data_IF_820025973330
#
_entry.id   IF_820025973330
#
_cell.length_a   1.000
_cell.length_b   1.000
_cell.length_c   1.000
_cell.angle_alpha   90.00
_cell.angle_beta   90.00
_cell.angle_gamma   90.00
#
_symmetry.space_group_name_H-M   'P 1'
#
loop_
_entity.id
_entity.type
_entity.pdbx_description
1 polymer ?
#
# COMPACT_ATOMS: atom_id res chain seq x y z
N UNK A 1 26.39 -2.55 16.50
CA UNK A 1 26.19 -4.57 15.87
C UNK A 1 27.96 -4.97 15.61
N UNK A 2 28.14 -5.68 16.02
CA UNK A 2 29.67 -6.48 16.13
C UNK A 2 29.51 -6.88 15.14
N UNK A 3 30.43 -6.84 14.49
CA UNK A 3 30.74 -6.89 12.57
C UNK A 3 30.40 -8.51 12.59
N UNK A 4 29.73 -8.78 11.62
CA UNK A 4 28.94 -10.11 11.09
C UNK A 4 29.27 -10.20 9.79
N UNK A 5 30.28 -11.46 9.33
CA UNK A 5 30.20 -11.66 7.94
C UNK A 5 29.18 -11.33 7.01
N UNK A 6 29.28 -10.59 6.08
CA UNK A 6 27.85 -10.46 5.12
C UNK A 6 28.02 -11.71 4.17
N UNK A 7 29.25 -12.21 3.98
CA UNK A 7 29.18 -13.27 3.48
C UNK A 7 27.63 -14.37 3.71
N UNK A 8 27.23 -14.83 2.78
CA UNK A 8 26.18 -15.94 2.12
C UNK A 8 27.06 -17.07 2.48
N UNK A 9 26.74 -17.90 3.26
CA UNK A 9 26.82 -19.30 3.78
C UNK A 9 25.73 -20.58 3.30
N UNK A 10 24.83 -19.75 3.28
CA UNK A 10 23.48 -20.90 2.98
C UNK A 10 23.08 -20.86 1.44
N UNK A 11 23.30 -19.43 0.51
CA UNK A 11 23.79 -19.19 -0.61
C UNK A 11 21.73 -19.00 -1.21
N UNK A 12 21.14 -19.33 -0.60
CA UNK A 12 19.32 -18.72 -0.51
C UNK A 12 19.21 -17.15 -0.97
N UNK A 13 20.46 -16.18 -0.22
CA UNK A 13 20.40 -15.04 -0.11
C UNK A 13 21.06 -14.79 -1.80
N UNK A 14 22.54 -14.79 -1.81
CA UNK A 14 22.79 -14.78 -3.12
C UNK A 14 21.92 -14.93 -4.45
N UNK A 15 20.88 -16.11 -4.80
CA UNK A 15 19.92 -16.46 -5.66
C UNK A 15 19.18 -15.44 -5.53
N UNK A 16 18.70 -15.19 -4.43
CA UNK A 16 17.72 -13.96 -4.53
C UNK A 16 18.29 -12.65 -4.88
N UNK A 17 19.16 -11.87 -4.48
CA UNK A 17 20.16 -11.04 -5.07
C UNK A 17 20.35 -11.03 -6.43
N UNK A 18 20.55 -12.06 -7.12
CA UNK A 18 21.18 -12.12 -8.47
C UNK A 18 19.56 -11.87 -9.20
N UNK A 19 18.37 -12.40 -9.10
CA UNK A 19 17.33 -11.97 -9.42
C UNK A 19 17.09 -10.86 -9.23
N UNK A 20 17.44 -9.85 -8.37
CA UNK A 20 16.71 -8.46 -8.16
C UNK A 20 17.82 -7.66 -9.23
N UNK A 21 19.43 -7.97 -8.87
CA UNK A 21 20.49 -7.45 -9.24
C UNK A 21 21.34 -7.66 -9.91
N UNK A 22 21.41 -8.80 -10.18
CA UNK A 22 22.37 -9.72 -10.95
C UNK A 22 23.35 -9.28 -12.62
N UNK A 23 24.32 -9.31 -12.79
CA UNK A 23 25.22 -8.50 -13.79
C UNK A 23 25.15 -10.27 -14.75
N UNK A 24 25.46 -9.61 -15.90
CA UNK A 24 26.20 -10.48 -17.19
C UNK A 24 27.41 -11.64 -16.44
N UNK A 25 28.62 -10.89 -16.17
CA UNK A 25 29.51 -11.45 -14.96
C UNK A 25 29.06 -12.01 -14.30
N UNK A 26 27.98 -12.34 -13.60
CA UNK A 26 27.39 -12.99 -12.62
C UNK A 26 26.48 -14.14 -13.06
N UNK A 27 26.71 -14.38 -15.00
CA UNK A 27 25.67 -15.16 -15.46
C UNK A 27 24.23 -15.18 -15.40
N UNK A 28 23.50 -14.56 -14.49
CA UNK A 28 22.28 -13.54 -14.67
C UNK A 28 22.05 -12.77 -14.31
N UNK A 29 21.36 -11.61 -15.83
CA UNK A 29 20.70 -10.51 -15.38
C UNK A 29 19.60 -10.18 -14.59
N UNK A 30 19.43 -9.52 -13.80
CA UNK A 30 18.59 -9.39 -12.59
C UNK A 30 17.73 -8.49 -13.19
N UNK A 31 16.47 -7.92 -12.75
CA UNK A 31 15.34 -7.41 -13.11
C UNK A 31 16.02 -5.44 -13.44
N UNK A 32 16.56 -5.43 -12.16
CA UNK A 32 17.24 -4.11 -11.67
C UNK A 32 19.01 -4.23 -11.89
N UNK A 33 19.58 -4.79 -12.41
CA UNK A 33 21.17 -4.53 -12.81
C UNK A 33 21.87 -3.48 -11.39
N UNK A 34 21.17 -2.10 -12.03
CA UNK A 34 21.58 -0.79 -11.46
C UNK A 34 21.49 -0.43 -9.67
N UNK A 35 20.74 -1.23 -9.52
CA UNK A 35 20.13 -1.31 -7.84
C UNK A 35 21.07 -1.79 -6.86
N UNK A 36 21.63 -1.06 -6.09
CA UNK A 36 22.54 -0.99 -5.20
C UNK A 36 21.71 -2.17 -3.88
N UNK A 37 22.23 -3.27 -3.56
CA UNK A 37 22.29 -4.39 -2.63
C UNK A 37 22.58 -4.03 -1.23
N UNK A 38 22.10 -4.25 -0.14
CA UNK A 38 22.69 -4.52 1.31
C UNK A 38 22.19 -5.56 1.95
N UNK A 39 23.05 -6.43 1.77
CA UNK A 39 22.81 -7.70 2.71
C UNK A 39 22.83 -8.37 3.88
N UNK A 40 21.49 -8.11 4.88
CA UNK A 40 21.22 -7.93 5.96
C UNK A 40 21.14 -9.71 6.40
N UNK A 41 21.66 -10.50 6.83
CA UNK A 41 21.80 -11.71 7.07
C UNK A 41 20.88 -11.87 8.54
N UNK A 42 19.91 -12.93 8.02
CA UNK A 42 19.00 -13.09 8.35
C UNK A 42 19.12 -15.16 9.59
N UNK A 43 19.27 -15.61 8.12
CA UNK A 43 20.26 -16.80 8.06
C UNK A 43 21.24 -17.17 8.12
N UNK A 44 21.81 -18.25 9.02
CA UNK A 44 23.41 -18.53 9.66
C UNK A 44 23.58 -20.54 9.41
N UNK A 45 24.45 -20.53 8.74
CA UNK A 45 24.48 -22.06 8.95
C UNK A 45 25.19 -22.30 10.49
N UNK A 46 24.55 -23.70 10.68
CA UNK A 46 24.72 -24.52 12.36
C UNK A 46 26.03 -25.03 11.74
N UNK A 47 26.57 -25.78 13.09
CA UNK A 47 28.11 -26.55 13.29
C UNK A 47 27.89 -27.86 12.52
N UNK A 48 26.64 -28.07 11.88
CA UNK A 48 26.10 -29.39 10.66
C UNK A 48 25.32 -28.83 9.55
N UNK A 49 25.77 -27.33 9.10
CA UNK A 49 25.63 -27.08 8.03
C UNK A 49 24.11 -27.03 7.61
N UNK A 50 23.43 -27.21 8.90
CA UNK A 50 21.72 -26.78 8.67
C UNK A 50 21.78 -25.25 8.64
N UNK A 51 20.92 -24.93 7.84
CA UNK A 51 20.02 -23.26 8.12
C UNK A 51 19.99 -23.01 9.63
N UNK A 52 19.96 -22.01 9.58
CA UNK A 52 19.28 -21.78 11.23
C UNK A 52 18.93 -20.39 10.89
N UNK A 53 17.78 -20.13 11.09
CA UNK A 53 16.99 -18.83 10.80
C UNK A 53 17.06 -18.10 12.40
N UNK A 54 17.06 -16.22 12.14
CA UNK A 54 16.83 -15.77 13.17
C UNK A 54 15.61 -15.71 13.88
N UNK A 55 15.22 -14.87 15.41
CA UNK A 55 14.20 -14.94 15.66
C UNK A 55 13.28 -13.50 15.05
N UNK A 56 12.14 -13.45 15.56
CA UNK A 56 10.92 -12.17 14.90
C UNK A 56 11.67 -10.98 15.57
N UNK A 57 11.92 -10.86 16.96
CA UNK A 57 12.93 -9.69 16.96
C UNK A 57 13.63 -9.48 16.13
N UNK A 58 14.66 -10.38 16.12
CA UNK A 58 15.75 -9.52 14.93
C UNK A 58 15.12 -9.50 13.84
N UNK A 59 14.55 -10.14 12.91
CA UNK A 59 14.21 -9.63 11.83
C UNK A 59 13.41 -7.70 12.15
N UNK A 60 12.56 -7.72 12.94
CA UNK A 60 11.99 -6.17 13.08
C UNK A 60 12.88 -5.24 13.15
N UNK A 61 14.07 -5.87 14.08
CA UNK A 61 15.47 -5.01 14.06
C UNK A 61 15.94 -4.76 12.45
N UNK A 62 16.42 -5.63 12.04
CA UNK A 62 16.77 -5.56 10.69
C UNK A 62 15.66 -4.95 9.91
N UNK A 63 14.37 -4.74 9.51
CA UNK A 63 13.98 -4.26 8.97
C UNK A 63 13.97 -2.52 9.49
N UNK A 64 13.98 -2.03 10.50
CA UNK A 64 14.88 -1.17 11.18
C UNK A 64 15.71 -0.41 10.68
N UNK A 65 16.65 -1.55 11.00
CA UNK A 65 18.14 -0.62 9.92
C UNK A 65 18.39 -0.64 8.91
N UNK A 66 17.62 -1.63 7.66
CA UNK A 66 17.48 -1.15 6.45
C UNK A 66 16.82 0.03 6.34
N UNK A 67 15.78 0.70 7.36
CA UNK A 67 15.10 2.22 7.15
C UNK A 67 16.11 2.98 7.45
N UNK A 68 16.68 3.19 8.78
CA UNK A 68 17.55 3.88 9.78
C UNK A 68 18.71 4.04 9.90
N UNK A 69 19.46 3.37 9.11
CA UNK A 69 20.96 2.59 9.12
C UNK A 69 21.55 2.92 7.43
N UNK A 70 20.69 1.86 6.47
CA UNK A 70 21.16 2.51 5.72
C UNK A 70 20.64 2.35 4.10
N UNK A 71 19.42 3.27 4.95
CA UNK A 71 18.49 4.03 3.91
C UNK A 71 17.97 3.45 2.76
N UNK A 72 17.34 2.38 3.19
CA UNK A 72 16.65 1.61 1.70
C UNK A 72 15.54 2.04 1.11
N UNK A 73 15.40 1.61 0.06
CA UNK A 73 13.94 1.99 -1.01
C UNK A 73 13.13 1.25 -0.95
N UNK A 74 13.62 -0.20 -0.61
CA UNK A 74 12.87 -1.36 -1.02
C UNK A 74 13.40 -2.35 0.40
N UNK A 75 12.83 -3.48 0.62
CA UNK A 75 12.71 -4.28 1.79
C UNK A 75 12.84 -5.50 1.22
N UNK A 76 13.43 -6.78 0.55
CA UNK A 76 12.98 -8.06 0.06
C UNK A 76 13.00 -8.86 1.72
N UNK A 77 11.94 -9.16 1.47
CA UNK A 77 11.88 -10.48 2.68
C UNK A 77 11.64 -12.31 2.17
N UNK A 78 12.53 -12.69 1.90
CA UNK A 78 12.23 -13.86 1.29
C UNK A 78 12.33 -14.71 2.79
N UNK A 79 11.46 -14.82 3.37
CA UNK A 79 10.98 -15.87 4.58
C UNK A 79 9.71 -15.28 5.21
N UNK A 80 9.12 -15.86 5.99
CA UNK A 80 8.15 -15.48 6.94
C UNK A 80 7.71 -16.86 8.01
N UNK A 81 7.26 -16.11 8.58
CA UNK A 81 6.71 -16.72 10.31
C UNK A 81 5.12 -17.10 10.42
N UNK A 82 4.49 -18.13 10.89
CA UNK A 82 3.33 -17.89 11.35
C UNK A 82 3.02 -17.20 12.30
N UNK A 83 3.36 -16.13 12.79
CA UNK A 83 3.27 -15.97 14.12
C UNK A 83 3.68 -14.30 13.54
N UNK A 84 1.99 -13.70 14.19
CA UNK A 84 2.08 -12.21 14.10
C UNK A 84 2.69 -11.32 15.77
N UNK A 85 3.88 -10.50 15.34
CA UNK A 85 4.13 -10.18 16.59
C UNK A 85 4.15 -8.85 16.63
N UNK A 86 3.52 -8.06 17.48
CA UNK A 86 4.11 -6.79 17.68
C UNK A 86 4.95 -5.60 17.35
N UNK A 87 5.92 -6.57 17.60
CA UNK A 87 7.41 -6.03 17.37
C UNK A 87 7.59 -6.11 15.62
N UNK A 88 7.17 -6.61 15.37
CA UNK A 88 7.41 -7.54 13.11
C UNK A 88 6.59 -6.20 12.66
N UNK A 89 5.21 -5.84 13.25
CA UNK A 89 4.18 -5.63 12.56
C UNK A 89 4.43 -3.63 13.06
N UNK A 90 5.54 -3.14 14.28
CA UNK A 90 5.43 -1.94 14.16
C UNK A 90 6.66 -1.44 13.55
N UNK A 91 7.40 -2.79 12.94
CA UNK A 91 8.79 -2.78 11.65
C UNK A 91 8.38 -2.25 10.55
N UNK A 92 7.47 -2.96 9.98
CA UNK A 92 6.90 -3.00 8.38
C UNK A 92 6.05 -1.67 8.35
N UNK A 93 5.61 -1.31 9.13
CA UNK A 93 4.76 0.07 9.79
C UNK A 93 5.90 1.22 9.31
N UNK A 94 6.76 1.23 10.16
CA UNK A 94 7.49 2.31 10.01
C UNK A 94 8.49 2.18 8.82
N UNK A 95 8.47 1.26 8.22
CA UNK A 95 9.31 1.16 7.06
C UNK A 95 8.36 1.59 6.12
N UNK A 96 6.90 1.76 6.06
CA UNK A 96 5.91 2.34 5.32
C UNK A 96 5.58 3.94 5.28
N UNK A 97 5.46 4.24 6.64
CA UNK A 97 6.03 5.53 6.61
C UNK A 97 7.09 6.48 6.84
N UNK A 98 8.17 5.60 6.57
CA UNK A 98 9.42 6.41 5.98
C UNK A 98 9.67 6.13 4.37
N UNK A 99 8.42 5.37 3.73
CA UNK A 99 8.87 5.44 2.70
C UNK A 99 9.61 4.06 1.56
N UNK A 100 9.36 3.25 2.42
CA UNK A 100 10.47 2.07 2.14
C UNK A 100 9.22 1.19 1.89
N UNK A 101 9.83 0.38 0.60
CA UNK A 101 8.15 -0.85 0.07
C UNK A 101 9.13 -2.13 0.65
N UNK A 102 8.22 -2.98 1.52
CA UNK A 102 8.67 -3.90 1.77
C UNK A 102 7.49 -5.12 1.24
N UNK A 103 8.39 -6.10 0.68
CA UNK A 103 7.93 -7.06 -0.33
C UNK A 103 8.10 -8.79 0.16
N UNK A 104 7.28 -9.65 0.54
CA UNK A 104 7.67 -10.61 1.61
C UNK A 104 6.57 -12.02 0.76
N UNK A 105 7.40 -12.98 0.85
CA UNK A 105 6.99 -14.22 0.14
C UNK A 105 5.51 -14.71 0.49
N UNK A 106 4.28 -15.40 -0.10
CA UNK A 106 3.36 -16.11 0.81
C UNK A 106 3.39 -17.07 1.12
N UNK A 107 4.20 -17.93 0.80
CA UNK A 107 4.87 -19.30 1.68
C UNK A 107 4.64 -20.65 0.60
N UNK A 108 4.95 -21.58 1.18
CA UNK A 108 5.20 -22.79 0.24
C UNK A 108 4.93 -23.98 0.78
N UNK A 109 3.61 -23.99 1.40
CA UNK A 109 2.79 -25.03 2.15
C UNK A 109 1.98 -25.32 1.03
N UNK A 110 1.38 -24.53 -0.04
CA UNK A 110 0.38 -25.16 -1.41
C UNK A 110 -0.85 -25.13 -0.45
N UNK A 111 -1.17 -24.10 0.58
CA UNK A 111 -2.33 -24.09 1.26
C UNK A 111 -3.20 -22.81 1.46
N UNK A 112 -3.65 -22.31 2.03
CA UNK A 112 -4.32 -21.06 2.86
C UNK A 112 -3.61 -20.54 4.20
N UNK A 113 -2.18 -21.17 4.37
CA UNK A 113 -1.48 -21.30 5.60
C UNK A 113 -0.73 -19.33 5.39
N UNK A 114 -1.10 -18.56 6.26
CA UNK A 114 -0.58 -17.12 6.80
C UNK A 114 0.48 -17.01 7.45
N UNK A 115 1.49 -16.56 6.51
CA UNK A 115 3.18 -16.31 6.74
C UNK A 115 3.14 -14.34 7.07
N UNK A 116 3.69 -13.95 8.06
CA UNK A 116 3.93 -12.66 8.65
C UNK A 116 5.64 -11.94 8.11
N UNK A 117 5.98 -11.52 7.69
CA UNK A 117 5.50 -10.26 7.51
C UNK A 117 4.36 -10.26 6.64
N UNK A 118 4.29 -10.89 5.35
CA UNK A 118 3.51 -10.77 4.52
C UNK A 118 2.16 -10.76 4.29
N UNK A 119 1.42 -10.91 5.24
CA UNK A 119 0.04 -10.87 5.67
C UNK A 119 -0.52 -9.43 6.04
N UNK A 120 0.93 -8.61 6.42
CA UNK A 120 0.56 -7.26 6.70
C UNK A 120 0.31 -6.22 5.18
N UNK A 121 -1.20 -5.46 6.11
CA UNK A 121 -1.49 -4.73 4.69
C UNK A 121 -0.43 -3.76 4.18
N UNK A 122 0.31 -3.29 4.84
CA UNK A 122 1.27 -2.51 4.59
C UNK A 122 3.14 -3.37 3.59
N UNK A 123 2.99 -4.68 3.32
CA UNK A 123 3.56 -5.63 2.96
C UNK A 123 3.46 -5.94 1.94
N UNK A 124 3.78 -5.73 0.25
CA UNK A 124 3.76 -6.05 -0.52
C UNK A 124 3.82 -8.06 -0.72
N UNK A 125 2.60 -8.64 -0.67
CA UNK A 125 2.92 -10.13 -0.60
C UNK A 125 2.78 -10.89 -2.25
N UNK A 126 3.74 -11.53 -2.55
CA UNK A 126 4.26 -12.52 -3.38
C UNK A 126 4.26 -14.01 -3.44
N UNK A 127 3.09 -14.54 -4.28
CA UNK A 127 3.18 -15.68 -4.52
C UNK A 127 3.76 -16.24 -5.69
N UNK A 128 3.38 -17.77 -6.45
CA UNK A 128 4.58 -18.05 -7.09
C UNK A 128 3.34 -18.26 -8.48
N UNK A 129 3.38 -18.23 -9.58
CA UNK A 129 2.36 -18.14 -10.94
C UNK A 129 3.48 -19.44 -11.48
N UNK A 130 2.15 -20.42 -11.98
CA UNK A 130 2.55 -21.68 -12.83
C UNK A 130 2.39 -21.01 -14.26
N UNK A 131 3.45 -20.38 -14.67
CA UNK A 131 2.72 -20.07 -16.69
C UNK A 131 2.33 -21.05 -17.22
N UNK A 132 2.23 -22.50 -17.03
CA UNK A 132 2.19 -23.73 -18.04
C UNK A 132 0.41 -23.49 -17.66
N UNK A 133 -0.16 -22.98 -16.78
CA UNK A 133 -1.15 -23.79 -16.22
C UNK A 133 -2.34 -21.95 -16.20
N UNK A 134 -1.36 -21.22 -16.25
CA UNK A 134 -1.93 -19.43 -15.75
C UNK A 134 -2.69 -19.77 -15.01
N UNK A 135 -1.98 -20.20 -13.49
CA UNK A 135 -2.51 -20.42 -12.11
C UNK A 135 -1.29 -20.18 -11.00
N UNK A 136 -2.05 -20.28 -9.76
CA UNK A 136 -0.79 -20.48 -9.37
C UNK A 136 0.19 -21.85 -8.76
N UNK A 137 1.52 -22.04 -8.68
CA UNK A 137 1.97 -22.82 -8.50
C UNK A 137 1.79 -23.74 -7.10
N UNK A 138 1.47 -25.18 -7.54
CA UNK A 138 0.93 -25.93 -6.38
C UNK A 138 1.58 -25.74 -5.21
N UNK A 139 2.91 -24.94 -5.05
CA UNK A 139 3.56 -25.43 -3.65
C UNK A 139 3.06 -23.33 -3.35
N UNK A 140 2.75 -22.37 -4.02
CA UNK A 140 2.20 -21.32 -3.47
C UNK A 140 1.18 -21.80 -2.21
N UNK A 141 1.27 -20.53 -1.54
CA UNK A 141 0.09 -20.32 -0.69
C UNK A 141 -1.14 -19.58 -0.99
N UNK A 142 -1.99 -19.30 -1.03
CA UNK A 142 -3.44 -18.57 -1.10
C UNK A 142 -4.04 -18.47 -0.35
N UNK A 143 -4.33 -16.87 -0.23
CA UNK A 143 -5.06 -16.51 1.45
C UNK A 143 -5.24 -15.12 0.70
N UNK A 144 -6.41 -14.42 1.29
CA UNK A 144 -6.77 -13.31 0.83
C UNK A 144 -5.64 -11.97 1.44
N UNK A 145 -4.46 -12.48 2.04
CA UNK A 145 -2.87 -11.57 1.79
C UNK A 145 -2.12 -11.36 0.69
N UNK A 146 -2.57 -12.70 -0.65
CA UNK A 146 -1.78 -12.69 -1.63
C UNK A 146 -1.90 -11.23 -2.65
N UNK A 147 -0.66 -10.31 -2.95
CA UNK A 147 -1.19 -9.17 -3.48
C UNK A 147 -0.97 -9.35 -5.05
N UNK A 148 0.24 -10.38 -5.72
CA UNK A 148 0.41 -10.59 -6.60
C UNK A 148 1.35 -12.23 -6.93
N UNK A 149 1.23 -12.72 -8.20
CA UNK A 149 2.02 -13.51 -8.30
C UNK A 149 3.15 -13.24 -9.01
N UNK A 150 4.35 -13.98 -9.37
CA UNK A 150 5.37 -13.52 -9.65
C UNK A 150 6.11 -15.32 -10.26
N UNK A 151 7.18 -15.09 -11.26
CA UNK A 151 7.73 -16.29 -11.80
C UNK A 151 8.84 -16.96 -10.47
N UNK A 152 8.49 -17.95 -10.12
CA UNK A 152 9.33 -18.97 -9.32
C UNK A 152 9.94 -20.29 -9.36
N UNK A 153 9.04 -21.05 -10.82
CA UNK A 153 9.44 -22.06 -11.31
C UNK A 153 10.23 -22.27 -11.77
N UNK A 154 11.40 -22.99 -11.67
CA UNK A 154 12.60 -23.29 -12.71
C UNK A 154 13.59 -22.31 -13.06
N UNK A 155 13.18 -21.38 -11.99
CA UNK A 155 14.03 -19.70 -12.65
C UNK A 155 15.32 -19.98 -12.04
N UNK A 156 15.90 -19.23 -13.34
CA UNK A 156 17.42 -19.22 -13.63
C UNK A 156 18.20 -17.96 -12.70
N UNK A 157 19.09 -17.88 -12.10
CA UNK A 157 20.10 -17.92 -11.20
C UNK A 157 21.23 -18.28 -10.42
N UNK A 158 22.52 -17.38 -9.73
CA UNK A 158 23.54 -17.84 -9.24
C UNK A 158 23.82 -18.44 -8.31
N UNK A 159 24.37 -19.58 -8.05
CA UNK A 159 25.23 -19.89 -6.76
C UNK A 159 25.96 -19.37 -5.81
N UNK A 160 26.51 -19.76 -4.46
CA UNK A 160 27.81 -18.70 -3.78
C UNK A 160 29.07 -18.93 -4.80
N UNK A 161 28.95 -19.83 -5.56
CA UNK A 161 30.14 -20.03 -6.76
C UNK A 161 29.92 -19.35 -7.74
N UNK A 162 29.01 -18.68 -8.54
CA UNK A 162 28.81 -18.28 -9.17
C UNK A 162 28.20 -18.65 -10.85
N UNK A 163 27.74 -20.34 -10.08
CA UNK A 163 27.50 -21.14 -10.63
C UNK A 163 25.84 -21.24 -11.07
N UNK A 164 25.18 -20.64 -12.66
CA UNK A 164 24.21 -20.73 -12.73
C UNK A 164 23.19 -22.18 -12.21
N UNK A 165 22.41 -21.62 -11.26
CA UNK A 165 21.37 -22.61 -10.89
C UNK A 165 19.69 -22.77 -11.25
N UNK A 166 19.02 -23.27 -11.11
CA UNK A 166 17.58 -23.43 -11.12
C UNK A 166 16.83 -23.11 -9.82
N UNK A 167 15.85 -22.61 -9.51
CA UNK A 167 15.65 -22.71 -8.45
C UNK A 167 13.72 -22.63 -8.31
N UNK A 168 13.49 -22.81 -6.88
CA UNK A 168 11.71 -23.15 -7.31
C UNK A 168 11.24 -22.61 -5.74
N UNK A 169 10.60 -21.84 -5.50
CA UNK A 169 10.01 -21.15 -4.60
C UNK A 169 8.93 -19.68 -4.30
N UNK A 170 8.21 -19.13 -3.65
CA UNK A 170 7.74 -17.98 -3.26
C UNK A 170 8.61 -16.95 -3.22
N UNK A 171 9.98 -17.50 -2.62
CA UNK A 171 11.34 -16.78 -1.59
C UNK A 171 11.60 -15.37 -3.44
N UNK A 172 11.63 -16.83 -4.47
CA UNK A 172 12.13 -15.97 -5.80
C UNK A 172 11.03 -15.35 -6.72
N UNK A 173 9.76 -15.42 -6.59
CA UNK A 173 9.11 -14.47 -6.67
C UNK A 173 8.85 -13.07 -6.09
N UNK A 174 9.62 -13.20 -4.59
CA UNK A 174 9.58 -12.15 -3.96
C UNK A 174 10.62 -11.38 -4.66
N UNK A 175 11.33 -11.66 -4.73
CA UNK A 175 13.00 -11.01 -5.51
C UNK A 175 12.50 -10.44 -6.82
N UNK A 176 11.97 -11.21 -7.97
CA UNK A 176 11.15 -11.09 -8.84
C UNK A 176 10.52 -9.67 -8.38
N UNK A 177 9.34 -9.80 -7.77
CA UNK A 177 8.46 -8.43 -7.67
C UNK A 177 9.27 -7.37 -7.31
N UNK A 178 10.06 -7.38 -6.12
CA UNK A 178 10.59 -6.38 -5.53
C UNK A 178 12.35 -5.85 -6.75
N UNK A 179 12.79 -6.46 -7.82
CA UNK A 179 13.31 -6.44 -8.72
C UNK A 179 12.62 -5.47 -9.73
N UNK A 180 11.21 -5.89 -10.03
CA UNK A 180 10.67 -5.27 -10.85
C UNK A 180 10.06 -3.80 -10.22
N UNK A 181 9.65 -3.77 -8.88
CA UNK A 181 9.64 -2.75 -8.35
C UNK A 181 10.85 -1.33 -8.25
N UNK A 182 12.24 -2.53 -7.97
CA UNK A 182 13.48 -1.28 -7.65
C UNK A 182 13.59 -0.46 -9.27
N UNK A 183 13.01 -1.65 -10.71
CA UNK A 183 13.42 -0.63 -11.73
C UNK A 183 11.90 0.68 -11.58
N UNK A 184 11.22 0.14 -11.45
CA UNK A 184 10.19 1.78 -11.26
C UNK A 184 10.43 2.74 -10.60
N UNK A 185 11.53 2.43 -9.22
CA UNK A 185 11.99 3.41 -8.59
C UNK A 185 12.93 4.49 -9.52
N UNK A 186 14.21 3.87 -10.12
CA UNK A 186 15.01 4.52 -10.86
C UNK A 186 14.45 5.09 -11.89
N UNK A 187 13.01 4.75 -12.59
CA UNK A 187 12.63 5.50 -13.62
C UNK A 187 11.96 6.89 -12.77
N UNK A 188 10.73 6.79 -11.74
CA UNK A 188 10.51 7.66 -10.67
C UNK A 188 10.85 7.32 -9.10
N UNK A 189 11.78 8.09 -9.30
CA UNK A 189 12.25 8.36 -7.31
C UNK A 189 11.73 8.74 -6.59
N UNK A 190 10.55 9.44 -7.00
CA UNK A 190 9.40 9.92 -6.18
C UNK A 190 8.14 8.80 -5.31
N UNK A 191 7.88 7.77 -6.13
CA UNK A 191 6.96 6.99 -5.91
C UNK A 191 7.58 6.56 -4.70
N UNK A 192 5.65 6.77 -3.71
CA UNK A 192 5.83 5.72 -2.16
C UNK A 192 5.44 4.30 -2.42
N UNK A 193 5.60 3.70 -1.21
CA UNK A 193 5.35 2.40 -1.10
C UNK A 193 3.98 1.75 -1.31
N UNK A 194 2.93 2.99 -1.21
CA UNK A 194 2.13 2.96 -1.80
C UNK A 194 1.54 2.94 -2.96
N UNK A 195 2.29 3.99 -3.93
CA UNK A 195 1.87 4.23 -5.15
C UNK A 195 2.62 2.92 -5.93
N UNK A 196 3.19 2.38 -5.23
CA UNK A 196 3.93 1.33 -5.98
C UNK A 196 3.51 -0.24 -6.29
N UNK A 197 3.00 -0.19 -5.09
CA UNK A 197 2.04 -1.45 -5.20
C UNK A 197 0.43 -1.11 -5.93
N UNK A 198 0.33 0.22 -5.41
CA UNK A 198 -0.98 0.44 -6.83
C UNK A 198 -0.43 0.23 -8.32
N UNK A 199 0.54 0.80 -8.54
CA UNK A 199 1.02 0.81 -9.85
C UNK A 199 1.02 -1.09 -10.29
N UNK A 200 1.53 -1.67 -9.41
CA UNK A 200 1.98 -2.78 -9.71
C UNK A 200 0.68 -3.90 -9.86
N UNK A 201 -0.43 -3.81 -8.82
CA UNK A 201 -1.52 -4.41 -8.81
C UNK A 201 -2.76 -4.27 -9.57
N UNK A 202 -2.52 -3.10 -10.28
CA UNK A 202 -3.34 -2.20 -10.96
C UNK A 202 -2.76 -2.52 -12.78
N UNK A 203 -1.64 -2.99 -12.82
CA UNK A 203 -1.13 -3.59 -14.13
C UNK A 203 -0.65 -5.12 -14.04
N UNK A 204 -0.72 -5.81 -13.10
CA UNK A 204 -0.84 -6.98 -13.32
C UNK A 204 -1.48 -7.37 -14.21
N UNK A 205 -1.07 -8.65 -14.74
CA UNK A 205 -2.12 -9.62 -15.78
C UNK A 205 -3.05 -10.47 -15.01
N UNK A 206 -4.49 -10.24 -15.18
CA UNK A 206 -5.39 -10.71 -14.22
C UNK A 206 -5.74 -12.10 -14.87
N UNK A 207 -5.70 -13.12 -13.60
CA UNK A 207 -5.78 -14.79 -13.70
C UNK A 207 -6.35 -15.26 -13.41
N UNK A 208 -6.94 -16.38 -13.62
CA UNK A 208 -8.46 -17.40 -12.46
C UNK A 208 -9.34 -16.26 -12.29
N UNK A 209 -9.84 -15.53 -11.62
CA UNK A 209 -11.65 -14.85 -11.65
C UNK A 209 -11.32 -13.35 -12.11
N UNK A 210 -11.86 -12.60 -12.33
CA UNK A 210 -11.88 -11.80 -12.89
C UNK A 210 -11.87 -10.42 -12.00
N UNK A 211 -10.55 -10.07 -11.55
CA UNK A 211 -10.60 -8.80 -10.37
C UNK A 211 -9.81 -9.51 -9.57
N UNK A 212 -9.48 -8.86 -8.24
CA UNK A 212 -8.83 -9.38 -6.73
C UNK A 212 -9.53 -11.04 -6.68
N UNK A 213 -8.52 -12.08 -6.52
CA UNK A 213 -8.89 -13.52 -5.92
C UNK A 213 -7.92 -13.93 -5.19
N UNK A 214 -8.42 -14.70 -3.91
CA UNK A 214 -7.69 -15.14 -3.06
C UNK A 214 -6.40 -16.20 -3.73
N UNK A 215 -6.03 -16.87 -4.94
CA UNK A 215 -5.84 -17.61 -5.26
C UNK A 215 -4.40 -16.82 -6.09
N UNK A 216 -4.95 -15.52 -6.88
CA UNK A 216 -3.73 -14.92 -7.64
C UNK A 216 -3.48 -13.51 -7.18
N UNK A 217 -4.19 -13.27 -6.25
CA UNK A 217 -3.98 -12.07 -6.12
C UNK A 217 -5.08 -10.87 -6.84
N UNK A 218 -4.11 -10.00 -7.72
CA UNK A 218 -4.11 -9.17 -8.44
C UNK A 218 -3.83 -9.53 -9.92
N UNK A 219 -3.62 -10.98 -9.57
CA UNK A 219 -2.57 -11.42 -11.18
C UNK A 219 -1.42 -11.16 -11.13
N UNK A 220 -0.65 -11.71 -12.17
CA UNK A 220 0.57 -12.06 -12.66
C UNK A 220 1.70 -10.59 -12.70
N UNK A 221 2.47 -10.37 -11.94
CA UNK A 221 3.25 -8.60 -12.00
C UNK A 221 3.25 -8.85 -13.44
N UNK A 222 3.53 -7.84 -14.20
CA UNK A 222 3.91 -7.26 -15.38
C UNK A 222 4.83 -6.23 -15.37
N UNK A 223 5.56 -6.12 -15.56
CA UNK A 223 6.93 -5.13 -15.62
C UNK A 223 6.84 -4.11 -16.76
N UNK A 224 6.49 -4.73 -17.84
CA UNK A 224 6.29 -4.29 -19.53
C UNK A 224 4.84 -3.02 -18.60
N UNK A 225 3.58 -3.45 -18.62
CA UNK A 225 2.55 -2.79 -18.31
C UNK A 225 2.75 -1.86 -17.25
N UNK A 226 3.55 -2.15 -15.98
CA UNK A 226 3.58 -1.32 -14.87
C UNK A 226 4.50 0.26 -15.37
N UNK A 227 5.66 0.05 -16.30
CA UNK A 227 6.57 0.68 -16.82
C UNK A 227 5.96 2.14 -18.00
N UNK A 228 5.32 0.90 -18.94
CA UNK A 228 4.54 1.65 -19.39
C UNK A 228 3.11 2.91 -19.36
N UNK A 229 2.70 1.94 -17.85
CA UNK A 229 1.68 3.10 -17.51
C UNK A 229 2.11 4.12 -16.43
N UNK A 230 3.31 3.90 -16.15
CA UNK A 230 4.32 4.52 -15.11
C UNK A 230 4.75 6.15 -16.13
N UNK A 231 5.63 5.64 -17.11
CA UNK A 231 6.04 6.41 -18.58
C UNK A 231 4.43 7.12 -18.51
N UNK A 232 3.33 6.81 -19.51
CA UNK A 232 1.90 7.41 -19.41
C UNK A 232 1.45 8.31 -18.70
N UNK A 233 2.12 8.44 -17.08
CA UNK A 233 1.70 8.86 -16.09
C UNK A 233 2.95 10.37 -15.82
N UNK A 234 3.86 9.68 -16.00
CA UNK A 234 5.04 10.48 -15.54
C UNK A 234 4.87 11.96 -16.45
N UNK A 235 5.60 13.36 -16.35
CA UNK A 235 5.26 14.39 -17.20
C UNK A 235 4.00 14.93 -18.37
N UNK A 236 3.01 14.25 -17.49
CA UNK A 236 1.36 14.86 -18.00
C UNK A 236 1.25 16.22 -17.20
N UNK A 237 1.05 17.41 -17.59
CA UNK A 237 0.42 18.22 -17.09
C UNK A 237 -0.56 18.33 -16.53
N UNK A 238 -1.04 17.91 -15.05
CA UNK A 238 -2.20 18.80 -14.31
C UNK A 238 -2.43 19.72 -15.09
N UNK A 239 -4.09 19.89 -14.70
CA UNK A 239 -4.98 21.54 -15.40
C UNK A 239 -4.40 22.16 -13.82
N UNK A 240 -4.09 21.88 -13.10
CA UNK A 240 -3.87 22.33 -11.62
C UNK A 240 -2.44 23.48 -11.58
N UNK A 241 -2.07 24.50 -11.81
CA UNK A 241 -0.74 24.91 -11.90
C UNK A 241 -0.53 25.49 -10.20
N UNK A 242 -1.43 25.30 -9.37
CA UNK A 242 -0.91 25.07 -7.83
C UNK A 242 -1.06 24.04 -7.56
N UNK A 243 -0.51 22.75 -8.31
CA UNK A 243 -0.30 21.54 -7.79
C UNK A 243 1.49 21.43 -8.39
N UNK A 244 1.96 21.90 -7.48
CA UNK A 244 3.46 21.44 -7.73
C UNK A 244 4.16 19.74 -7.92
N UNK A 245 5.08 19.97 -8.43
CA UNK A 245 5.80 18.43 -9.29
C UNK A 245 5.67 17.66 -8.27
N UNK A 246 6.46 18.47 -7.31
CA UNK A 246 6.88 17.68 -5.94
C UNK A 246 6.08 17.45 -4.92
N UNK A 247 4.78 18.24 -5.19
CA UNK A 247 3.89 17.87 -3.85
C UNK A 247 3.53 16.78 -3.60
N UNK A 248 3.63 16.23 -2.23
CA UNK A 248 2.95 14.94 -1.89
C UNK A 248 1.47 14.46 -1.87
N UNK A 249 0.59 15.79 -2.45
CA UNK A 249 -0.69 14.86 -2.48
C UNK A 249 -0.78 14.92 -4.21
N UNK A 250 0.02 15.38 -5.18
CA UNK A 250 0.08 15.32 -6.56
C UNK A 250 -0.63 14.01 -7.09
N UNK A 251 -0.23 12.87 -6.45
CA UNK A 251 -0.41 11.85 -7.02
C UNK A 251 -2.20 11.58 -6.64
N UNK A 252 -2.56 11.75 -5.49
CA UNK A 252 -3.94 11.77 -4.75
C UNK A 252 -4.83 12.88 -5.69
N UNK A 253 -4.19 13.90 -6.15
CA UNK A 253 -4.92 14.68 -7.02
C UNK A 253 -5.21 14.59 -8.55
N UNK A 254 -4.08 13.70 -9.28
CA UNK A 254 -4.27 13.19 -10.51
C UNK A 254 -5.11 11.83 -10.65
N UNK A 255 -4.91 11.41 -9.30
CA UNK A 255 -6.00 9.90 -9.22
C UNK A 255 -7.61 10.54 -9.21
N UNK A 256 -7.77 11.66 -8.06
CA UNK A 256 -9.08 12.19 -7.81
C UNK A 256 -9.58 12.44 -9.40
N UNK A 257 -8.87 13.50 -10.17
CA UNK A 257 -8.98 13.76 -11.60
C UNK A 257 -9.56 13.24 -12.17
N UNK A 258 -8.79 12.38 -12.20
CA UNK A 258 -9.06 10.98 -13.73
C UNK A 258 -10.24 10.28 -12.89
N UNK A 259 -10.42 9.98 -12.02
CA UNK A 259 -11.87 9.34 -11.37
C UNK A 259 -13.33 9.71 -11.07
N UNK A 260 -12.88 11.13 -11.65
CA UNK A 260 -13.93 12.41 -11.58
C UNK A 260 -14.62 12.72 -10.03
N UNK A 261 -13.76 12.23 -8.58
CA UNK A 261 -13.31 13.02 -7.66
C UNK A 261 -13.70 14.74 -7.57
N UNK A 262 -12.47 14.86 -7.71
CA UNK A 262 -12.51 16.60 -8.22
C UNK A 262 -12.41 16.62 -9.64
N UNK A 263 -13.01 18.01 -10.00
CA UNK A 263 -12.45 19.26 -11.12
C UNK A 263 -11.86 20.29 -10.85
N UNK A 264 -11.09 20.38 -9.64
CA UNK A 264 -10.96 21.92 -8.81
C UNK A 264 -11.27 22.26 -8.48
N UNK A 265 -10.87 23.75 -7.77
CA UNK A 265 -12.18 24.74 -7.64
C UNK A 265 -11.85 26.24 -9.09
N UNK A 266 -11.47 25.71 -9.71
CA UNK A 266 -11.85 26.42 -10.89
C UNK A 266 -10.94 24.94 -12.35
N UNK A 267 -11.02 25.23 -13.33
CA UNK A 267 -10.48 24.64 -14.50
C UNK A 267 -9.20 24.49 -14.17
N UNK A 268 -8.35 25.16 -13.49
CA UNK A 268 -6.81 25.38 -13.54
C UNK A 268 -5.89 25.66 -12.40
N UNK A 269 -6.82 25.56 -11.49
CA UNK A 269 -6.65 25.37 -9.86
C UNK A 269 -7.46 24.43 -9.07
N UNK A 270 -6.71 23.53 -8.25
CA UNK A 270 -7.04 22.54 -7.06
C UNK A 270 -7.43 23.32 -5.71
N UNK A 271 -6.66 24.18 -5.55
CA UNK A 271 -6.60 24.91 -3.92
C UNK A 271 -6.44 23.90 -3.27
N UNK A 272 -5.23 23.51 -2.70
CA UNK A 272 -4.70 22.31 -1.64
C UNK A 272 -4.83 22.85 -0.48
N UNK A 273 -4.46 24.14 0.06
CA UNK A 273 -4.56 24.17 1.41
C UNK A 273 -6.13 25.20 1.92
N UNK A 274 -6.92 24.89 0.36
CA UNK A 274 -8.21 25.15 1.33
C UNK A 274 -8.81 24.64 1.67
N UNK A 275 -9.73 25.15 2.78
CA UNK A 275 -10.21 24.25 3.76
C UNK A 275 -11.50 23.54 2.71
N UNK A 276 -12.22 22.16 3.17
CA UNK A 276 -13.05 21.95 2.65
C UNK A 276 -14.35 21.63 3.82
N UNK A 277 -15.37 22.40 3.07
CA UNK A 277 -17.02 22.30 3.78
C UNK A 277 -17.41 21.01 4.32
N UNK A 278 -18.05 20.90 5.02
CA UNK A 278 -19.13 19.56 5.06
C UNK A 278 -19.55 19.24 3.98
N UNK A 279 -20.26 19.93 3.15
CA UNK A 279 -21.13 19.65 1.64
C UNK A 279 -19.50 19.09 0.91
N UNK A 280 -18.94 19.74 1.04
CA UNK A 280 -17.32 19.20 -0.37
C UNK A 280 -16.91 18.36 0.08
N UNK A 281 -17.17 17.69 1.67
CA UNK A 281 -16.36 16.40 2.18
C UNK A 281 -17.19 14.97 1.37
N UNK A 282 -18.62 15.33 1.95
CA UNK A 282 -19.42 14.13 1.01
C UNK A 282 -19.58 14.20 0.12
N UNK A 283 -19.55 15.15 -0.93
CA UNK A 283 -19.14 14.91 -2.03
C UNK A 283 -18.31 14.36 -2.97
N UNK A 284 -17.19 14.95 -2.36
CA UNK A 284 -15.92 13.85 -2.45
C UNK A 284 -16.10 12.19 -2.45
N UNK A 285 -16.58 11.80 -1.09
CA UNK A 285 -17.13 10.65 -0.40
C UNK A 285 -17.93 9.78 -1.18
N UNK A 286 -19.36 10.78 -2.34
CA UNK A 286 -19.82 10.23 -3.03
C UNK A 286 -19.46 10.02 -3.90
N UNK A 287 -18.95 10.87 -4.53
CA UNK A 287 -18.13 10.31 -6.29
C UNK A 287 -17.07 9.04 -6.04
N UNK A 288 -15.98 8.98 -5.00
CA UNK A 288 -15.29 8.38 -4.95
C UNK A 288 -16.22 6.87 -4.74
N UNK A 289 -17.30 7.12 -4.56
CA UNK A 289 -18.34 5.89 -4.82
C UNK A 289 -19.00 5.70 -5.46
N UNK A 290 -18.44 6.40 -6.55
CA UNK A 290 -18.90 6.08 -8.28
C UNK A 290 -20.92 6.83 -8.15
N UNK A 291 -21.22 7.88 -7.70
CA UNK A 291 -22.20 8.56 -7.47
C UNK A 291 -23.79 7.91 -7.16
N UNK A 292 -23.37 7.11 -6.46
CA UNK A 292 -25.11 6.37 -5.94
C UNK A 292 -25.98 6.95 -6.17
N UNK A 293 -27.31 6.63 -6.85
CA UNK A 293 -28.63 7.29 -6.22
C UNK A 293 -28.90 6.46 -4.78
N UNK A 294 -29.34 7.95 -3.65
CA UNK A 294 -29.73 7.84 -2.83
C UNK A 294 -31.71 6.94 -2.52
N UNK A 295 -31.57 6.56 -1.98
CA UNK A 295 -32.67 5.33 -1.87
C UNK A 295 -33.67 6.17 -0.96
N UNK A 296 -33.42 6.97 -0.17
CA UNK A 296 -33.99 7.61 0.82
C UNK A 296 -34.81 9.11 0.25
N UNK A 297 -36.03 9.22 -0.20
CA UNK A 297 -36.84 10.52 -0.71
C UNK A 297 -36.77 11.51 0.28
N UNK A 298 -36.94 11.56 1.79
CA UNK A 298 -37.37 12.22 2.67
C UNK A 298 -35.82 13.01 3.30
N UNK A 299 -36.08 14.63 3.06
CA UNK A 299 -34.90 14.92 3.25
C UNK A 299 -35.07 15.93 4.87
N UNK A 300 -34.45 15.26 5.65
CA UNK A 300 -34.64 15.86 7.34
C UNK A 300 -34.28 17.09 7.43
N UNK A 301 -33.10 17.44 6.46
CA UNK A 301 -32.27 19.06 6.92
C UNK A 301 -32.79 20.16 6.16
N UNK A 302 -33.25 20.99 6.78
CA UNK A 302 -33.78 22.24 6.38
C UNK A 302 -32.94 23.43 5.70
N UNK A 303 -31.56 23.11 5.92
CA UNK A 303 -30.50 23.60 5.52
C UNK A 303 -29.89 23.15 4.02
N UNK A 304 -30.92 22.09 3.62
CA UNK A 304 -30.59 21.54 2.09
C UNK A 304 -31.16 21.13 1.15
N UNK A 305 -31.36 21.77 0.37
CA UNK A 305 -32.39 21.83 -1.07
C UNK A 305 -32.05 21.12 -1.73
N UNK A 306 -33.51 20.69 -2.69
CA UNK A 306 -33.25 19.89 -4.67
C UNK A 306 -31.99 20.30 -5.04
N UNK A 307 -31.68 22.05 -5.01
CA UNK A 307 -31.32 22.33 -6.53
C UNK A 307 -29.32 22.64 -5.60
N UNK A 308 -29.37 22.57 -4.37
CA UNK A 308 -28.03 22.02 -4.44
C UNK A 308 -27.29 21.41 -4.89
N UNK A 309 -25.88 21.13 -5.05
CA UNK A 309 -25.08 20.17 -5.87
C UNK A 309 -24.83 19.03 -5.29
N UNK A 310 -24.62 19.46 -3.50
CA UNK A 310 -24.83 18.23 -2.50
C UNK A 310 -25.85 17.46 -1.85
N UNK A 311 -27.20 17.75 -2.77
CA UNK A 311 -28.19 17.50 -2.45
C UNK A 311 -28.12 15.70 -2.39
N UNK A 312 -27.83 15.66 -3.56
CA UNK A 312 -27.81 13.71 -3.48
C UNK A 312 -26.66 13.14 -2.55
N UNK A 313 -25.56 13.74 -2.48
CA UNK A 313 -24.31 13.36 -1.67
C UNK A 313 -24.38 13.48 -0.23
N UNK A 314 -25.24 14.24 0.13
CA UNK A 314 -26.15 14.40 1.39
C UNK A 314 -26.82 13.17 2.26
N UNK A 315 -27.92 12.77 1.13
CA UNK A 315 -29.25 11.96 1.26
C UNK A 315 -28.43 10.40 1.35
N UNK A 316 -27.53 10.74 0.50
CA UNK A 316 -26.86 8.95 0.26
C UNK A 316 -25.35 8.76 1.60
N UNK A 317 -25.09 9.96 2.31
CA UNK A 317 -24.48 10.04 3.71
C UNK A 317 -25.19 9.94 4.47
N UNK A 318 -26.32 9.88 4.47
CA UNK A 318 -27.38 10.20 5.53
C UNK A 318 -27.92 8.17 5.63
N UNK A 319 -28.17 7.98 4.36
CA UNK A 319 -28.52 6.52 3.91
C UNK A 319 -27.79 5.76 4.61
N UNK A 320 -26.81 5.81 4.37
CA UNK A 320 -25.15 4.87 4.79
C UNK A 320 -24.73 4.86 6.46
N UNK A 321 -25.24 6.17 6.85
CA UNK A 321 -24.71 6.06 8.55
C UNK A 321 -23.22 6.87 8.35
N UNK A 322 -22.86 7.69 7.45
CA UNK A 322 -22.15 8.47 7.25
C UNK A 322 -21.99 9.66 8.39
N UNK A 323 -23.20 10.17 7.72
CA UNK A 323 -23.41 11.30 8.89
C UNK A 323 -25.24 11.49 9.14
N UNK A 324 -25.18 11.76 10.45
CA UNK A 324 -26.52 12.31 10.64
C UNK A 324 -27.44 13.85 11.04
N UNK A 325 -26.45 14.82 10.07
CA UNK A 325 -26.42 16.11 10.52
C UNK A 325 -25.43 16.57 11.96
N UNK A 326 -25.85 18.05 11.91
CA UNK A 326 -25.30 18.52 13.13
C UNK A 326 -26.05 18.60 14.05
N UNK A 327 -27.57 18.86 13.49
CA UNK A 327 -28.76 18.14 14.27
C UNK A 327 -29.80 17.22 13.74
N UNK A 328 -31.00 17.21 13.94
CA UNK A 328 -31.88 16.28 13.45
C UNK A 328 -33.01 16.95 12.37
N UNK A 329 -32.25 18.46 12.24
CA UNK A 329 -33.19 19.20 10.82
C UNK A 329 -31.90 19.67 10.27
N UNK A 330 -30.66 20.23 10.85
CA UNK A 330 -29.55 20.86 9.86
C UNK A 330 -28.68 19.70 9.50
N UNK A 331 -28.01 20.03 8.57
CA UNK A 331 -26.92 19.52 8.03
C UNK A 331 -25.16 20.26 7.94
N UNK A 332 -25.37 21.47 8.27
CA UNK A 332 -24.80 22.92 8.04
C UNK A 332 -23.81 22.36 7.30
N UNK A 333 -24.05 22.73 5.64
CA UNK A 333 -23.54 22.25 4.78
C UNK A 333 -22.25 22.99 4.47
N UNK A 334 -22.07 24.65 4.71
CA UNK A 334 -20.87 25.18 4.44
C UNK A 334 -20.13 25.39 5.55
N UNK A 335 -20.01 24.68 6.80
CA UNK A 335 -18.98 24.54 7.81
C UNK A 335 -18.00 23.83 7.50
N UNK A 336 -16.97 24.48 7.58
CA UNK A 336 -15.31 23.45 7.57
C UNK A 336 -15.68 22.13 8.49
N UNK A 337 -15.09 21.48 7.39
CA UNK A 337 -14.73 19.82 8.25
C UNK A 337 -13.85 20.10 9.08
N UNK A 338 -13.55 19.43 10.53
CA UNK A 338 -12.25 19.25 10.99
C UNK A 338 -11.73 17.77 10.75
N UNK A 339 -10.39 18.12 11.33
CA UNK A 339 -9.44 16.55 10.56
C UNK A 339 -10.65 15.13 11.20
N UNK A 340 -10.82 15.61 12.69
CA UNK A 340 -11.78 14.22 12.98
C UNK A 340 -12.47 14.35 12.00
N UNK A 341 -13.75 14.76 11.77
CA UNK A 341 -14.98 14.92 10.93
C UNK A 341 -14.58 14.03 9.43
N UNK A 342 -13.60 14.32 9.08
CA UNK A 342 -12.78 13.96 7.79
C UNK A 342 -12.78 12.36 7.80
N UNK A 343 -12.24 11.90 8.68
CA UNK A 343 -11.69 10.84 9.06
C UNK A 343 -12.73 10.04 9.87
N UNK A 344 -13.80 9.96 10.53
CA UNK A 344 -15.05 9.79 10.78
C UNK A 344 -15.87 9.32 9.73
N UNK A 345 -16.51 10.35 8.90
CA UNK A 345 -16.83 10.06 7.96
C UNK A 345 -15.95 9.05 6.63
N UNK A 346 -14.84 8.74 6.49
CA UNK A 346 -14.11 8.28 5.62
C UNK A 346 -14.26 6.55 6.16
N UNK A 347 -14.40 6.00 7.44
CA UNK A 347 -14.04 5.16 8.16
C UNK A 347 -15.50 4.62 8.47
N UNK A 348 -16.56 5.49 8.16
CA UNK A 348 -18.06 5.34 8.30
C UNK A 348 -18.34 4.70 6.96
N UNK A 349 -18.24 5.46 5.84
CA UNK A 349 -18.30 4.99 4.30
C UNK A 349 -17.50 3.55 4.22
N UNK A 350 -16.25 3.12 5.15
CA UNK A 350 -15.77 1.97 4.78
C UNK A 350 -16.60 0.42 5.56
N UNK A 351 -17.80 1.08 6.02
CA UNK A 351 -18.15 -0.11 7.52
C UNK A 351 -17.76 -0.16 8.91
N UNK A 352 -17.07 1.17 9.49
CA UNK A 352 -16.21 1.18 10.33
C UNK A 352 -15.57 -0.17 10.52
N UNK A 353 -14.18 -0.21 9.93
CA UNK A 353 -13.36 -1.18 10.03
C UNK A 353 -12.58 -0.72 11.52
N UNK A 354 -12.40 -2.04 11.69
CA UNK A 354 -11.30 -2.47 13.20
C UNK A 354 -9.66 -1.81 12.56
N UNK A 355 -9.08 -1.17 13.48
CA UNK A 355 -7.43 -0.57 13.17
C UNK A 355 -6.68 -2.05 13.23
N UNK A 356 -6.08 -2.24 12.05
CA UNK A 356 -5.18 -3.22 12.00
C UNK A 356 -3.98 -3.15 13.13
N UNK A 357 -3.92 -2.65 14.03
CA UNK A 357 -2.79 -2.37 15.38
C UNK A 357 -3.11 -1.54 16.35
N UNK A 358 -2.08 -1.69 17.30
CA UNK A 358 -2.22 -0.81 18.65
C UNK A 358 -1.92 0.76 17.72
N UNK A 359 -2.75 2.20 18.40
CA UNK A 359 -2.05 3.23 17.71
C UNK A 359 -1.95 4.22 19.21
N UNK A 360 -0.67 4.86 18.95
CA UNK A 360 -0.37 5.67 19.80
C UNK A 360 -0.68 7.23 20.05
N UNK A 361 -1.66 7.48 18.83
CA UNK A 361 -2.15 8.60 18.77
C UNK A 361 -3.47 8.61 19.26
N UNK A 362 -4.11 7.84 19.01
CA UNK A 362 -5.71 7.28 19.75
C UNK A 362 -5.60 6.94 20.67
N UNK A 363 -4.52 6.00 21.67
CA UNK A 363 -4.91 5.93 22.82
C UNK A 363 -4.94 7.49 23.90
N UNK A 364 -4.20 8.41 23.18
CA UNK A 364 -3.91 9.92 23.95
C UNK A 364 -4.50 10.58 23.21
N UNK A 365 -5.74 10.07 22.69
CA UNK A 365 -6.90 11.23 22.65
C UNK A 365 -7.75 10.81 23.85
N UNK A 366 -7.76 9.60 24.41
CA UNK A 366 -9.17 9.60 25.33
C UNK A 366 -10.54 9.25 24.51
N UNK A 367 -11.58 9.20 25.34
CA UNK A 367 -12.96 8.06 24.27
C UNK A 367 -13.90 9.61 24.02
N UNK A 368 -13.52 9.89 22.59
CA UNK A 368 -14.23 10.56 21.77
C UNK A 368 -14.81 9.78 20.37
N UNK A 369 -15.78 10.22 20.27
CA UNK A 369 -16.51 9.53 19.08
C UNK A 369 -15.98 9.52 17.25
N UNK A 370 -14.32 10.04 17.39
CA UNK A 370 -13.83 9.75 16.34
C UNK A 370 -12.19 8.62 17.21
N UNK A 371 -12.33 8.22 18.21
CA UNK A 371 -11.31 8.21 18.22
C UNK A 371 -10.52 6.46 17.84
N UNK A 372 -11.85 5.48 17.31
CA UNK A 372 -12.12 4.35 16.65
C UNK A 372 -11.28 4.54 14.86
N UNK A 373 -11.92 5.85 14.45
CA UNK A 373 -11.64 6.14 13.14
C UNK A 373 -9.97 6.66 13.25
N UNK A 374 -9.64 7.38 14.05
CA UNK A 374 -8.67 7.70 14.46
C UNK A 374 -7.42 6.42 14.40
N UNK A 375 -7.96 5.63 15.25
CA UNK A 375 -7.04 4.92 15.02
C UNK A 375 -6.60 4.24 14.06
N UNK A 376 -7.72 3.70 13.29
CA UNK A 376 -7.80 2.90 12.15
C UNK A 376 -6.72 3.88 11.18
N UNK A 377 -7.67 5.30 10.87
CA UNK A 377 -6.81 5.86 9.78
C UNK A 377 -4.84 6.14 10.22
N UNK A 378 -4.88 6.27 11.48
CA UNK A 378 -3.18 6.28 11.75
C UNK A 378 -2.71 4.53 11.71
N UNK A 379 -3.64 2.97 11.84
CA UNK A 379 -2.52 2.16 11.82
C UNK A 379 -2.39 1.71 9.84
N UNK A 380 -3.30 2.97 9.51
CA UNK A 380 -2.86 2.76 7.50
C UNK A 380 -2.09 3.39 7.37
N UNK A 381 -1.04 4.02 8.28
CA UNK A 381 -0.71 5.54 7.70
C UNK A 381 -0.97 7.00 7.02
N UNK A 382 -2.38 7.10 7.29
CA UNK A 382 -2.96 8.49 6.59
C UNK A 382 -2.73 9.46 6.78
N UNK A 383 -1.98 9.82 8.11
CA UNK A 383 -1.52 10.94 8.56
C UNK A 383 -0.13 11.30 8.12
N UNK A 384 0.55 10.28 8.12
CA UNK A 384 2.22 10.25 7.55
C UNK A 384 2.11 10.57 5.92
N UNK A 385 1.04 10.18 5.26
CA UNK A 385 1.43 10.13 4.13
C UNK A 385 0.44 11.22 3.17
N UNK A 386 -0.53 12.21 4.55
CA UNK A 386 -1.08 13.73 4.38
C UNK A 386 -0.17 14.59 4.58
N UNK A 387 1.22 14.11 4.96
CA UNK A 387 2.26 15.11 5.80
C UNK A 387 2.10 15.92 7.15
N UNK A 388 0.96 15.15 8.04
CA UNK A 388 -0.13 16.18 8.79
C UNK A 388 0.09 15.48 10.15
N UNK A 389 0.32 16.31 10.78
CA UNK A 389 0.19 16.03 12.27
C UNK A 389 -1.25 16.24 12.95
N UNK A 390 -1.67 15.18 12.74
CA UNK A 390 -2.96 15.38 13.45
C UNK A 390 -3.58 16.00 14.06
N UNK A 391 -4.53 16.99 14.22
CA UNK A 391 -5.14 17.95 15.75
C UNK A 391 -6.41 17.42 15.05
N UNK A 392 -6.98 17.12 15.93
CA UNK A 392 -8.86 16.62 15.89
C UNK A 392 -9.30 17.93 15.60
N UNK A 393 -9.23 18.65 15.90
CA UNK A 393 -10.20 19.94 15.87
C UNK A 393 -9.59 21.37 14.70
N UNK A 394 -8.66 21.12 13.79
CA UNK A 394 -7.92 21.71 13.25
C UNK A 394 -8.86 21.54 11.68
N UNK A 395 -9.05 22.56 11.19
CA UNK A 395 -9.62 22.10 9.27
C UNK A 395 -9.12 21.91 8.89
N UNK A 396 -9.75 20.95 7.88
CA UNK A 396 -8.90 19.86 7.13
C UNK A 396 -8.87 20.40 5.52
N UNK A 397 -7.90 20.69 5.10
CA UNK A 397 -7.22 20.90 4.01
C UNK A 397 -7.87 19.80 2.81
N UNK A 398 -8.36 20.46 1.14
CA UNK A 398 -8.57 19.69 0.28
C UNK A 398 -7.47 18.54 -0.19
N UNK A 399 -5.82 18.92 0.02
CA UNK A 399 -5.40 17.74 -0.35
C UNK A 399 -5.35 16.74 0.32
N UNK A 400 -5.32 16.80 1.92
CA UNK A 400 -5.26 15.77 3.16
C UNK A 400 -6.25 14.86 3.00
N UNK A 401 -7.76 15.42 2.45
CA UNK A 401 -8.98 14.68 2.20
C UNK A 401 -8.93 14.16 0.80
N UNK A 402 -7.98 14.61 -0.52
CA UNK A 402 -7.84 13.83 -1.75
C UNK A 402 -6.58 12.86 -0.93
N UNK A 403 -6.03 12.93 -0.61
CA UNK A 403 -5.20 11.80 0.44
C UNK A 403 -5.48 10.67 0.76
N UNK A 404 -6.51 11.07 2.30
CA UNK A 404 -7.26 10.24 2.66
C UNK A 404 -8.22 8.97 1.60
N UNK A 405 -8.65 9.75 0.73
CA UNK A 405 -9.26 9.23 -0.12
C UNK A 405 -8.85 8.16 -1.35
N UNK A 406 -7.67 8.81 -1.80
CA UNK A 406 -6.86 7.74 -2.19
C UNK A 406 -6.06 6.73 -1.29
N UNK A 407 -5.81 6.57 -0.51
CA UNK A 407 -5.40 5.77 0.59
C UNK A 407 -6.28 4.62 0.48
N UNK A 408 -7.48 5.00 0.83
CA UNK A 408 -8.77 4.07 1.03
C UNK A 408 -8.86 3.61 0.39
N UNK A 409 -8.99 4.35 -1.29
CA UNK A 409 -9.33 3.16 -2.50
C UNK A 409 -8.51 2.32 -2.73
N UNK A 410 -6.96 2.06 -1.96
CA UNK A 410 -6.38 1.21 -2.43
C UNK A 410 -6.43 0.37 -1.74
N UNK A 411 -7.01 0.21 0.14
CA UNK A 411 -7.07 -0.73 0.70
C UNK A 411 -8.48 -1.08 1.18
N UNK A 412 -9.30 -1.65 -0.61
CA UNK A 412 -10.24 -2.33 -0.36
C UNK A 412 -10.61 -3.48 -0.12
N UNK A 413 -9.42 -4.05 0.09
CA UNK A 413 -8.70 -5.27 0.61
C UNK A 413 -8.66 -5.78 1.89
N UNK A 414 -8.79 -4.36 2.74
CA UNK A 414 -9.04 -4.45 4.47
C UNK A 414 -10.44 -4.89 5.16
N UNK A 415 -11.38 -5.21 3.97
CA UNK A 415 -12.60 -5.25 4.43
C UNK A 415 -13.53 -6.30 3.73
#
# INVERSE_FOLDING_TARGET
MSGGSTEDTVGHGTAVAAIIAGSEAAGVVGLCPEAVLVPLVYYSKSGNDAAVKGDLPMLAQIIRDAVDVYNCRAINISSGAKVDTPALRDAVAWAEQRGVLVVSCAGNDGNDTVYYPAAFSTVLCAGTVNTAEDGPALFSNRHSGVDLLAPGIKLKTTNIRGEAVTVNGTSFSTAWVTGVAASLMTTEPTLTPYQLRQLLCNTARDICSEGYDEDSGWGVVDKIAAMARLQAEVGKPLPFYDVAQDAYYRVAVEWALKNGITGGTTSTTFSPDMTCTRAQTVTFLWRAAGCPEPRITKNPFADVTETDYFYKPVLWALERGITSGTSDTTFSPQVPCSEAQIITFLWSSKKRPNAAGHSELASGLGDYYYTDAVAWADTYGFFSAAQTNFVPMDEAHRAHIVVYLYLSAGNEHLF
#
